data_IF_030022299556
#
_entry.id   IF_030022299556
#
_cell.length_a   1.000
_cell.length_b   1.000
_cell.length_c   1.000
_cell.angle_alpha   90.00
_cell.angle_beta   90.00
_cell.angle_gamma   90.00
#
_symmetry.space_group_name_H-M   'P 1'
#
loop_
_entity.id
_entity.type
_entity.pdbx_description
1 polymer ?
#
# COMPACT_ATOMS: atom_id res chain seq x y z
N UNK A 1 -7.01 -0.89 -5.62
CA UNK A 1 -7.14 -1.28 -3.97
C UNK A 1 -5.97 -1.15 -3.32
N UNK A 2 -6.13 -0.19 -2.17
CA UNK A 2 -4.83 -0.36 -1.01
C UNK A 2 -5.49 -1.22 -0.11
N UNK A 3 -4.69 -1.47 0.49
CA UNK A 3 -4.36 -2.57 1.88
C UNK A 3 -3.66 -1.90 2.82
N UNK A 4 -3.90 -1.65 3.99
CA UNK A 4 -3.12 -1.10 4.84
C UNK A 4 -3.06 -2.12 6.09
N UNK A 5 -1.48 -2.39 6.69
CA UNK A 5 -1.68 -3.31 7.66
C UNK A 5 -1.98 -2.72 9.27
N UNK A 6 -3.12 -2.93 9.63
CA UNK A 6 -3.76 -2.49 10.96
C UNK A 6 -3.14 -2.92 12.10
N UNK A 7 -2.11 -4.13 12.41
CA UNK A 7 -1.38 -4.63 13.39
C UNK A 7 -0.61 -4.06 13.18
N UNK A 8 0.22 -2.78 12.58
CA UNK A 8 1.25 -2.08 12.34
C UNK A 8 1.71 -1.54 13.88
N UNK A 9 2.22 -1.25 14.60
CA UNK A 9 3.16 -0.57 16.14
C UNK A 9 3.68 0.71 15.33
N UNK A 10 3.82 1.43 15.73
CA UNK A 10 4.22 2.65 15.65
C UNK A 10 6.05 2.60 15.89
N UNK A 11 6.93 3.52 15.81
CA UNK A 11 8.13 3.62 15.90
C UNK A 11 9.04 2.57 17.31
N UNK A 12 8.05 3.50 18.54
CA UNK A 12 8.38 2.45 19.57
C UNK A 12 7.72 0.98 20.14
N UNK A 13 7.19 0.54 18.88
CA UNK A 13 7.23 -1.18 18.81
C UNK A 13 5.19 -0.86 20.54
N UNK A 14 5.00 -0.35 20.45
CA UNK A 14 3.67 0.47 21.23
C UNK A 14 2.47 -0.60 21.12
N UNK A 15 1.88 -1.40 22.21
CA UNK A 15 0.61 -2.51 21.39
C UNK A 15 -0.44 -1.77 21.99
N UNK A 16 -0.65 -0.74 22.38
CA UNK A 16 -1.72 0.68 22.82
C UNK A 16 -2.69 0.65 20.88
N UNK A 17 -4.01 0.38 21.35
CA UNK A 17 -5.46 0.74 20.17
C UNK A 17 -5.36 2.58 20.53
N UNK A 18 -5.84 2.83 19.44
CA UNK A 18 -5.46 2.53 18.01
C UNK A 18 -4.21 2.40 17.96
N UNK A 19 -3.93 0.93 17.06
CA UNK A 19 -2.09 0.77 16.19
C UNK A 19 -2.17 2.07 15.32
N UNK A 20 -0.58 2.91 15.24
CA UNK A 20 -0.14 3.27 14.02
C UNK A 20 -1.09 2.93 12.29
N UNK A 21 -1.19 1.32 12.58
CA UNK A 21 -1.30 0.74 11.45
C UNK A 21 -2.67 1.12 11.08
N UNK A 22 -3.43 1.32 12.35
CA UNK A 22 -5.20 1.49 12.57
C UNK A 22 -5.57 2.81 11.94
N UNK A 23 -4.13 4.09 13.00
CA UNK A 23 -4.56 5.20 12.46
C UNK A 23 -4.17 5.62 11.19
N UNK A 24 -3.15 5.12 10.49
CA UNK A 24 -2.95 5.37 9.00
C UNK A 24 -4.08 4.44 8.36
N UNK A 25 -4.32 3.09 8.69
CA UNK A 25 -5.88 2.83 7.78
C UNK A 25 -7.01 3.65 7.69
N UNK A 26 -7.70 4.45 8.71
CA UNK A 26 -8.85 5.26 8.87
C UNK A 26 -8.44 6.43 7.81
N UNK A 27 -7.29 7.01 7.93
CA UNK A 27 -6.65 8.55 7.22
C UNK A 27 -6.92 8.21 5.58
N UNK A 28 -6.06 7.08 5.48
CA UNK A 28 -5.86 6.38 4.22
C UNK A 28 -7.50 6.05 3.59
N UNK A 29 -8.56 5.84 4.67
CA UNK A 29 -10.37 5.91 4.21
C UNK A 29 -10.73 6.60 3.94
N UNK A 30 -10.30 7.68 4.93
CA UNK A 30 -10.88 9.37 5.19
C UNK A 30 -10.53 10.06 3.62
N UNK A 31 -9.12 9.83 3.34
CA UNK A 31 -8.59 10.62 1.93
C UNK A 31 -9.26 10.08 0.77
N UNK A 32 -9.82 9.21 0.80
CA UNK A 32 -9.65 8.06 -0.81
C UNK A 32 -11.38 8.76 -0.78
N UNK A 33 -12.31 9.62 -0.12
CA UNK A 33 -13.48 10.02 -0.16
C UNK A 33 -13.70 10.20 -1.05
N UNK A 34 -14.44 10.39 -2.11
CA UNK A 34 -15.03 10.41 -3.44
C UNK A 34 -14.07 10.45 -4.50
N UNK A 35 -12.47 9.37 -4.63
CA UNK A 35 -12.09 9.33 -5.38
C UNK A 35 -12.36 7.92 -6.07
N UNK A 36 -13.41 7.37 -5.73
CA UNK A 36 -13.21 5.78 -6.04
C UNK A 36 -12.23 4.65 -5.76
N UNK A 37 -11.28 5.11 -5.15
CA UNK A 37 -10.28 3.65 -4.42
C UNK A 37 -10.68 3.48 -3.82
N UNK A 38 -10.63 1.52 -3.95
CA UNK A 38 -11.50 0.81 -2.53
C UNK A 38 -10.17 1.06 -1.70
N UNK A 39 -10.53 0.60 -0.13
CA UNK A 39 -9.41 1.19 0.67
C UNK A 39 -10.15 -0.16 1.77
N UNK A 40 -9.20 -1.40 2.25
CA UNK A 40 -9.33 -2.55 2.86
C UNK A 40 -8.14 -2.08 4.06
N UNK A 41 -8.07 -2.84 5.64
CA UNK A 41 -7.30 -3.18 5.95
C UNK A 41 -7.02 -4.94 6.38
N UNK A 42 -6.14 -5.24 6.25
CA UNK A 42 -5.56 -6.78 6.65
C UNK A 42 -4.77 -6.74 7.67
N UNK A 43 -4.78 -7.35 8.47
CA UNK A 43 -4.23 -7.80 10.05
C UNK A 43 -2.60 -7.65 9.87
N UNK A 44 -1.56 -8.30 9.00
CA UNK A 44 -0.76 -8.44 8.66
C UNK A 44 -0.19 -8.35 7.26
N UNK A 45 0.62 -7.74 7.35
CA UNK A 45 1.46 -7.39 5.58
C UNK A 45 3.07 -8.04 6.08
N UNK A 46 3.53 -9.26 7.05
CA UNK A 46 4.73 -9.75 7.21
C UNK A 46 6.02 -8.79 7.40
N UNK A 47 6.01 -7.52 7.49
CA UNK A 47 6.80 -6.43 7.11
C UNK A 47 7.09 -5.41 7.92
N UNK A 48 6.94 -6.24 9.37
CA UNK A 48 7.03 -5.14 10.94
C UNK A 48 8.81 -4.46 10.82
N UNK A 49 9.36 -5.16 10.17
CA UNK A 49 10.76 -4.07 10.41
C UNK A 49 11.13 -2.68 9.66
N UNK A 50 9.66 -2.89 8.53
CA UNK A 50 9.82 -1.89 7.56
C UNK A 50 8.31 -1.34 7.91
N UNK A 51 7.64 -1.26 9.24
CA UNK A 51 6.95 -0.01 8.92
C UNK A 51 6.26 0.85 9.08
N UNK A 52 5.63 1.71 9.22
CA UNK A 52 4.04 1.20 8.52
C UNK A 52 4.32 0.36 7.34
N UNK A 53 3.16 -0.20 7.01
CA UNK A 53 2.61 -0.96 5.17
C UNK A 53 2.10 -1.02 5.03
N UNK A 54 1.47 -0.50 3.56
CA UNK A 54 0.57 -1.00 2.68
C UNK A 54 0.64 -1.61 1.41
N UNK A 55 -0.55 -1.79 0.87
CA UNK A 55 -0.08 -2.50 -0.40
C UNK A 55 -1.34 -1.79 -1.41
N UNK A 56 -0.51 -1.73 -2.78
CA UNK A 56 -1.18 -1.71 -3.91
C UNK A 56 -1.81 -2.83 -5.00
N UNK A 57 -2.78 -2.96 -4.80
CA UNK A 57 -3.36 -4.32 -5.39
C UNK A 57 -4.48 -3.92 -7.04
N UNK A 58 -4.37 -4.62 -7.71
CA UNK A 58 -5.18 -4.44 -8.86
C UNK A 58 -5.11 -5.51 -10.05
N UNK A 59 -6.45 -6.13 -10.17
CA UNK A 59 -6.80 -7.24 -10.24
C UNK A 59 -5.89 -7.67 -11.82
N UNK A 60 -5.19 -8.63 -12.51
CA UNK A 60 -4.33 -8.71 -13.66
C UNK A 60 -2.90 -7.71 -13.70
N UNK A 61 -2.84 -6.99 -12.54
CA UNK A 61 -1.86 -5.93 -12.45
C UNK A 61 -0.66 -6.33 -11.68
N UNK A 62 0.39 -6.09 -11.69
CA UNK A 62 1.79 -6.23 -10.58
C UNK A 62 0.73 -5.57 -9.20
N UNK A 63 1.44 -6.77 -8.16
CA UNK A 63 1.14 -5.80 -6.80
C UNK A 63 1.99 -5.23 -6.19
N UNK A 64 2.06 -4.46 -5.37
CA UNK A 64 2.96 -3.48 -4.77
C UNK A 64 2.60 -3.45 -3.47
N UNK A 65 3.79 -3.86 -2.56
CA UNK A 65 4.27 -3.66 -1.13
C UNK A 65 5.35 -2.29 -0.95
N UNK A 66 4.53 -1.39 0.50
CA UNK A 66 5.76 -0.56 0.64
C UNK A 66 5.67 -0.41 2.14
N UNK A 67 6.55 -0.35 2.29
CA UNK A 67 7.44 -0.31 3.79
C UNK A 67 7.67 1.49 4.41
N UNK A 68 8.55 1.95 5.79
CA UNK A 68 8.94 2.68 5.93
C UNK A 68 7.93 4.20 5.85
N UNK A 69 6.11 3.59 5.69
CA UNK A 69 5.41 4.91 5.73
C UNK A 69 5.27 5.49 7.29
N UNK A 70 4.82 6.44 6.89
CA UNK A 70 3.78 7.40 8.42
C UNK A 70 2.89 7.54 8.31
N UNK A 71 1.70 7.94 9.56
CA UNK A 71 0.78 8.19 9.41
C UNK A 71 0.06 9.27 8.65
N UNK A 72 1.09 10.53 8.40
CA UNK A 72 1.06 11.18 7.73
C UNK A 72 0.89 10.96 5.60
N UNK A 73 1.33 9.65 5.46
CA UNK A 73 1.97 9.64 3.78
C UNK A 73 0.18 8.54 3.29
N UNK A 74 -1.40 9.00 3.66
CA UNK A 74 -2.11 8.60 3.60
C UNK A 74 -2.73 9.32 2.27
N UNK A 75 -2.37 10.31 1.99
CA UNK A 75 -2.12 11.41 0.61
C UNK A 75 -1.56 10.84 -0.75
N UNK A 76 -0.04 10.29 0.31
CA UNK A 76 0.38 10.02 -0.95
C UNK A 76 -0.20 8.38 -1.50
N UNK A 77 -0.33 7.34 -0.45
CA UNK A 77 -1.46 6.38 -0.89
C UNK A 77 -2.50 6.45 -1.98
N UNK A 78 -3.20 7.55 -1.73
CA UNK A 78 -4.25 7.48 -2.51
C UNK A 78 -3.82 8.45 -3.75
N UNK A 79 -2.84 9.03 -4.09
CA UNK A 79 -2.39 9.50 -5.21
C UNK A 79 -1.82 8.22 -6.35
N UNK A 80 -1.11 7.75 -5.61
CA UNK A 80 -0.27 6.36 -5.50
C UNK A 80 -1.39 5.04 -6.29
N UNK A 81 -2.58 4.94 -5.86
CA UNK A 81 -3.67 4.30 -5.93
C UNK A 81 -4.43 5.00 -7.65
N UNK A 82 -4.02 6.18 -7.13
CA UNK A 82 -4.59 6.92 -8.84
C UNK A 82 -4.45 6.59 -9.79
N UNK A 83 -3.20 7.25 -9.42
CA UNK A 83 -1.55 6.69 -10.50
C UNK A 83 -1.78 5.64 -11.31
N UNK A 84 -1.83 4.44 -9.89
CA UNK A 84 -2.24 3.29 -10.62
C UNK A 84 -3.13 2.88 -11.49
N UNK A 85 -4.42 3.39 -11.04
CA UNK A 85 -5.80 3.10 -11.77
C UNK A 85 -5.51 3.73 -13.19
N UNK A 86 -4.40 4.78 -13.66
CA UNK A 86 -4.45 5.21 -15.15
C UNK A 86 -3.34 4.26 -15.69
N UNK A 87 -2.32 3.38 -15.27
CA UNK A 87 -1.57 2.75 -15.56
C UNK A 87 -2.42 1.50 -16.92
N UNK A 88 -2.06 1.56 -18.22
CA UNK A 88 -2.57 0.88 -18.77
C UNK A 88 -1.98 -0.91 -19.10
N UNK A 89 -0.18 -0.69 -18.86
CA UNK A 89 0.83 -2.00 -18.52
C UNK A 89 0.66 -2.46 -17.18
N UNK A 90 -0.04 -2.53 -16.58
CA UNK A 90 -0.16 -3.41 -15.43
C UNK A 90 0.93 -2.59 -14.27
N UNK A 91 1.70 -2.03 -14.40
CA UNK A 91 2.68 -1.11 -13.45
C UNK A 91 2.21 0.08 -13.37
N UNK A 92 2.38 0.21 -11.86
CA UNK A 92 2.86 1.64 -11.28
C UNK A 92 3.37 2.46 -12.26
N UNK A 93 3.37 3.69 -12.55
CA UNK A 93 4.11 5.06 -13.83
C UNK A 93 5.02 5.07 -12.44
N UNK A 94 6.46 5.27 -13.18
CA UNK A 94 7.76 5.79 -12.17
C UNK A 94 7.53 7.18 -12.20
N UNK A 95 6.92 8.20 -13.37
CA UNK A 95 6.62 9.18 -13.31
C UNK A 95 5.49 9.41 -12.43
N UNK A 96 5.81 10.80 -11.61
CA UNK A 96 4.40 11.23 -10.78
C UNK A 96 4.29 10.36 -9.68
N UNK A 97 4.91 9.08 -9.54
CA UNK A 97 4.80 8.09 -8.22
C UNK A 97 5.34 9.31 -7.40
N UNK A 98 4.81 9.30 -5.88
CA UNK A 98 4.94 10.09 -4.42
C UNK A 98 6.34 9.64 -4.03
N UNK A 99 7.39 10.25 -3.53
CA UNK A 99 8.50 9.97 -3.18
C UNK A 99 8.53 9.00 -2.33
N UNK A 100 7.56 8.90 -1.00
CA UNK A 100 7.44 7.72 0.12
C UNK A 100 7.12 6.26 -0.64
N UNK A 101 6.67 6.08 -1.93
CA UNK A 101 6.30 5.15 -2.65
C UNK A 101 7.44 4.84 -3.41
N UNK A 102 8.43 5.00 -3.82
CA UNK A 102 9.70 5.30 -4.82
C UNK A 102 10.84 4.39 -3.73
N UNK A 103 10.59 5.25 -2.43
CA UNK A 103 11.65 4.73 -1.85
C UNK A 103 11.44 3.96 -0.56
N UNK A 104 10.28 3.17 -0.33
CA UNK A 104 9.27 2.71 0.71
C UNK A 104 9.19 1.43 -0.38
N UNK A 105 9.59 1.21 -1.28
CA UNK A 105 9.06 -0.18 -1.90
C UNK A 105 9.90 -1.37 -1.54
N UNK A 106 8.77 -2.27 -1.21
CA UNK A 106 9.27 -3.52 -0.27
C UNK A 106 9.35 -4.82 -1.01
N UNK A 107 8.61 -5.07 -1.74
CA UNK A 107 7.84 -6.41 -2.64
C UNK A 107 7.31 -5.78 -3.99
N UNK A 108 7.70 -6.06 -5.49
CA UNK A 108 6.53 -5.82 -6.42
C UNK A 108 6.06 -7.46 -6.92
N UNK A 109 5.28 -7.53 -7.01
CA UNK A 109 4.73 -9.10 -7.11
C UNK A 109 3.83 -9.17 -8.82
N UNK A 110 3.94 -10.02 -9.63
CA UNK A 110 3.67 -10.30 -10.92
C UNK A 110 2.18 -10.60 -10.89
N UNK A 111 1.90 -9.96 -11.72
CA UNK A 111 0.50 -11.18 -11.78
C UNK A 111 0.93 -12.67 -12.20
N UNK A 112 -0.62 -13.44 -11.49
CA UNK A 112 0.12 -15.18 -11.72
C UNK A 112 -0.09 -15.03 -13.30
N UNK A 113 -0.90 -14.61 -14.39
CA UNK A 113 -0.63 -14.80 -15.65
C UNK A 113 0.15 -14.27 -16.32
N UNK A 114 1.79 -14.25 -15.51
CA UNK A 114 2.75 -14.19 -16.66
C UNK A 114 3.57 -14.87 -15.63
N UNK A 115 3.44 -15.68 -14.62
CA UNK A 115 4.30 -16.61 -14.14
C UNK A 115 3.65 -17.97 -14.77
N UNK A 116 4.71 -18.32 -15.53
CA UNK A 116 4.94 -19.84 -15.94
C UNK A 116 4.39 -20.96 -15.67
N UNK A 117 3.72 -21.88 -15.84
CA UNK A 117 3.81 -23.29 -14.91
C UNK A 117 4.93 -23.97 -15.43
N UNK A 118 6.14 -24.73 -14.37
CA UNK A 118 6.77 -25.80 -14.72
C UNK A 118 6.53 -26.26 -15.47
N UNK A 119 6.55 -26.44 -16.75
CA UNK A 119 6.13 -27.60 -17.66
C UNK A 119 7.24 -28.97 -16.88
#
# INVERSE_FOLDING_TARGET
MLVVCSSCRDTAGSDARPRAGELLGNQVRETAQGTGVAVRQAECLGNCKRRLSAALLRDGCWSYVFGDLTEDDAPDLVAGALLFATSTDGLLPWRGRPDCLKRGLVARIPPLAILEDPS
#
